data_IF_075725592931
#
_entry.id   IF_075725592931
#
_cell.length_a   1.000
_cell.length_b   1.000
_cell.length_c   1.000
_cell.angle_alpha   90.00
_cell.angle_beta   90.00
_cell.angle_gamma   90.00
#
_symmetry.space_group_name_H-M   'P 1'
#
loop_
_entity.id
_entity.type
_entity.pdbx_description
1 polymer ?
#
# COMPACT_ATOMS: atom_id res chain seq x y z
N UNK A 1 -9.93 -9.16 3.00
CA UNK A 1 -7.97 -8.63 3.25
C UNK A 1 -7.96 -6.94 3.24
N UNK A 2 -6.65 -6.72 3.92
CA UNK A 2 -6.29 -5.52 4.49
C UNK A 2 -5.42 -4.41 3.63
N UNK A 3 -5.33 -3.48 2.93
CA UNK A 3 -4.83 -2.40 2.68
C UNK A 3 -4.64 -1.11 3.23
N UNK A 4 -3.88 -0.49 3.74
CA UNK A 4 -3.96 1.45 4.16
C UNK A 4 -2.81 1.46 3.01
N UNK A 5 -4.04 2.80 1.96
CA UNK A 5 -3.18 3.44 0.83
C UNK A 5 -3.14 4.44 1.22
N UNK A 6 -1.90 5.47 1.09
CA UNK A 6 -2.06 6.52 0.54
C UNK A 6 -2.09 7.33 -0.97
N UNK A 7 -3.29 7.77 -1.20
CA UNK A 7 -3.21 7.79 -2.84
C UNK A 7 -4.28 8.65 -3.24
N UNK A 8 -4.15 10.10 -4.03
CA UNK A 8 -4.85 11.23 -4.65
C UNK A 8 -5.98 9.96 -6.14
N UNK A 9 -6.68 11.08 -6.13
CA UNK A 9 -8.18 10.70 -6.03
C UNK A 9 -7.97 9.51 -7.72
N UNK A 10 -9.22 8.54 -7.39
CA UNK A 10 -10.57 7.82 -7.52
C UNK A 10 -9.13 6.52 -8.73
N UNK A 11 -8.12 6.50 -9.05
CA UNK A 11 -7.67 5.46 -9.60
C UNK A 11 -6.88 4.14 -9.10
N UNK A 12 -7.04 3.09 -9.35
CA UNK A 12 -7.32 1.71 -8.75
C UNK A 12 -6.99 0.47 -9.75
N UNK A 13 -6.25 -0.36 -9.53
CA UNK A 13 -6.08 -1.64 -10.06
C UNK A 13 -7.48 -2.24 -10.32
N UNK A 14 -8.24 -2.53 -11.84
CA UNK A 14 -8.98 -3.23 -12.01
C UNK A 14 -8.89 -4.45 -12.07
N UNK A 15 -7.83 -5.33 -12.01
CA UNK A 15 -7.84 -6.54 -11.34
C UNK A 15 -8.25 -7.21 -10.21
N UNK A 16 -8.50 -6.17 -9.59
CA UNK A 16 -8.73 -6.39 -7.53
C UNK A 16 -9.90 -5.75 -7.76
N UNK A 17 -10.89 -6.00 -6.78
CA UNK A 17 -11.86 -6.25 -6.33
C UNK A 17 -11.69 -4.68 -5.03
N UNK A 18 -11.75 -3.50 -5.28
CA UNK A 18 -11.10 -2.25 -4.70
C UNK A 18 -12.31 -1.66 -3.99
N UNK A 19 -12.55 -1.99 -2.92
CA UNK A 19 -13.61 -0.67 -1.97
C UNK A 19 -12.73 0.28 -0.82
N UNK A 20 -13.45 1.55 -0.75
CA UNK A 20 -12.82 2.71 -0.33
C UNK A 20 -13.67 3.00 0.79
N UNK A 21 -12.81 2.51 1.70
CA UNK A 21 -13.58 2.43 3.52
C UNK A 21 -13.79 3.62 4.20
N UNK A 22 -12.25 4.26 3.91
CA UNK A 22 -12.49 6.00 4.79
C UNK A 22 -11.53 7.14 3.88
N UNK A 23 -12.06 7.80 3.91
CA UNK A 23 -10.61 9.13 3.21
C UNK A 23 -10.84 10.46 3.82
N UNK A 24 -9.94 10.33 4.97
CA UNK A 24 -9.90 11.88 6.19
C UNK A 24 -9.13 13.17 4.72
N UNK A 25 -9.60 14.07 5.32
CA UNK A 25 -8.92 15.62 4.53
C UNK A 25 -7.61 15.89 4.82
N UNK A 26 -6.75 14.53 5.26
CA UNK A 26 -5.41 14.45 5.61
C UNK A 26 -4.59 13.35 4.45
N UNK A 27 -5.81 12.99 3.34
CA UNK A 27 -5.08 12.40 2.03
C UNK A 27 -4.33 10.87 2.57
N UNK A 28 -5.27 10.32 3.73
CA UNK A 28 -5.40 8.58 4.11
C UNK A 28 -6.52 7.98 3.32
N UNK A 29 -6.00 7.61 2.91
CA UNK A 29 -7.59 6.40 1.89
C UNK A 29 -7.54 5.28 2.19
N UNK A 30 -8.14 4.46 3.27
CA UNK A 30 -8.28 3.14 3.71
C UNK A 30 -9.05 2.43 2.04
N UNK A 31 -8.37 1.14 1.71
CA UNK A 31 -9.17 0.69 0.51
C UNK A 31 -8.91 -0.60 0.87
N UNK A 32 -9.88 -1.46 0.61
CA UNK A 32 -10.04 -3.01 0.52
C UNK A 32 -9.92 -3.25 -0.07
N UNK A 33 -9.18 -4.66 -0.68
CA UNK A 33 -8.62 -5.25 -1.83
C UNK A 33 -8.94 -6.80 -1.27
N UNK A 34 -8.75 -7.58 -2.35
CA UNK A 34 -9.34 -8.91 -2.59
C UNK A 34 -7.69 -9.90 -2.22
N UNK A 35 -6.72 -8.76 -1.77
CA UNK A 35 -5.23 -10.00 -2.36
C UNK A 35 -5.43 -11.07 -1.05
N UNK A 36 -4.66 -11.92 -1.59
CA UNK A 36 -4.16 -13.50 -0.97
C UNK A 36 -3.36 -13.51 -0.64
N UNK A 37 -2.38 -13.46 -1.54
CA UNK A 37 -0.74 -13.60 -1.25
C UNK A 37 0.52 -12.40 -1.72
N UNK A 38 1.79 -12.68 -1.71
CA UNK A 38 2.59 -11.67 -2.29
C UNK A 38 2.64 -11.50 -3.26
N UNK A 39 2.31 -12.15 -4.21
CA UNK A 39 2.05 -11.86 -5.72
C UNK A 39 1.04 -11.10 -6.05
N UNK A 40 -0.05 -11.09 -5.44
CA UNK A 40 -1.13 -10.30 -5.46
C UNK A 40 -0.66 -8.93 -5.05
N UNK A 41 0.10 -8.83 -3.92
CA UNK A 41 0.41 -7.08 -3.26
C UNK A 41 1.47 -6.90 -4.81
N UNK A 42 2.13 -7.29 -5.13
CA UNK A 42 3.41 -7.21 -6.55
C UNK A 42 2.35 -6.87 -7.44
N UNK A 43 1.43 -7.57 -7.86
CA UNK A 43 0.49 -7.33 -9.40
C UNK A 43 -0.34 -5.92 -8.77
N UNK A 44 -1.32 -5.96 -7.55
CA UNK A 44 -1.59 -4.57 -7.42
C UNK A 44 -0.71 -3.53 -7.37
N UNK A 45 0.34 -3.38 -7.01
CA UNK A 45 0.98 -2.29 -7.05
C UNK A 45 1.73 -1.69 -7.98
N UNK A 46 1.82 -2.79 -9.11
CA UNK A 46 2.91 -2.91 -10.66
C UNK A 46 1.35 -1.98 -11.07
N UNK A 47 0.07 -2.51 -11.45
CA UNK A 47 -0.91 -2.19 -11.79
C UNK A 47 -1.31 -0.32 -11.76
N UNK A 48 -1.25 -0.23 -10.25
CA UNK A 48 -1.13 0.64 -9.68
C UNK A 48 -0.47 2.03 -10.55
N UNK A 49 1.05 1.71 -10.62
CA UNK A 49 2.42 2.66 -10.77
C UNK A 49 1.85 2.54 -12.27
N UNK A 50 1.19 2.08 -13.27
CA UNK A 50 1.24 2.09 -14.71
C UNK A 50 -0.07 2.95 -14.56
N UNK A 51 -1.13 2.99 -13.81
CA UNK A 51 -2.45 3.71 -14.23
C UNK A 51 -2.15 4.92 -13.61
N UNK A 52 -1.43 5.38 -12.41
CA UNK A 52 -0.87 6.64 -11.64
C UNK A 52 0.16 7.24 -12.52
N UNK A 53 1.00 6.40 -13.44
CA UNK A 53 2.12 6.69 -13.93
C UNK A 53 3.17 7.40 -12.51
N UNK A 54 3.21 6.68 -11.22
CA UNK A 54 4.15 6.77 -10.07
C UNK A 54 4.77 5.93 -9.80
N UNK A 55 6.49 5.54 -9.20
CA UNK A 55 6.96 4.70 -9.44
C UNK A 55 7.47 4.62 -7.15
N UNK A 56 7.25 3.46 -7.25
CA UNK A 56 7.07 3.01 -5.78
C UNK A 56 8.43 2.07 -5.43
N UNK A 57 9.48 2.52 -4.26
CA UNK A 57 10.64 1.60 -4.09
C UNK A 57 9.79 0.80 -2.39
N UNK A 58 9.60 -0.59 -2.30
CA UNK A 58 10.02 -1.27 -1.54
C UNK A 58 10.62 -0.87 -0.15
N UNK A 59 10.35 -0.67 0.83
CA UNK A 59 10.85 0.18 2.14
C UNK A 59 10.83 -1.14 3.09
N UNK A 60 9.94 -2.18 3.07
CA UNK A 60 9.63 -3.17 4.19
C UNK A 60 8.83 -4.35 3.36
N UNK A 61 9.28 -5.76 3.42
CA UNK A 61 8.50 -6.75 3.32
C UNK A 61 8.60 -7.55 4.55
N UNK A 62 7.26 -8.65 4.48
CA UNK A 62 7.25 -9.47 5.57
C UNK A 62 6.54 -10.46 5.07
N UNK A 63 6.77 -11.78 4.45
CA UNK A 63 6.19 -12.73 4.50
C UNK A 63 5.59 -13.28 5.51
N UNK A 64 4.44 -14.05 5.84
CA UNK A 64 4.48 -15.14 6.52
C UNK A 64 4.44 -14.30 8.34
N UNK A 65 3.87 -13.74 8.33
CA UNK A 65 3.73 -12.97 9.57
C UNK A 65 2.75 -13.78 10.74
N UNK A 66 3.05 -14.05 12.12
CA UNK A 66 2.02 -14.47 13.39
C UNK A 66 0.40 -14.23 12.82
N UNK A 67 0.33 -12.86 12.67
CA UNK A 67 -1.30 -12.17 12.83
C UNK A 67 -1.28 -11.46 11.22
N UNK A 68 -0.67 -12.03 10.52
CA UNK A 68 -0.68 -11.60 8.92
C UNK A 68 -0.44 -12.87 8.14
N UNK A 69 -1.18 -12.24 6.59
CA UNK A 69 -0.56 -13.52 5.66
C UNK A 69 1.14 -12.95 5.25
N UNK A 70 0.61 -11.50 4.77
CA UNK A 70 1.84 -10.73 4.03
C UNK A 70 1.93 -9.52 4.65
N UNK A 71 2.98 -8.06 4.35
CA UNK A 71 2.80 -7.07 4.36
C UNK A 71 3.69 -6.39 3.74
N UNK A 72 3.74 -5.65 3.22
CA UNK A 72 4.71 -4.27 2.27
C UNK A 72 4.38 -3.44 2.24
N UNK A 73 5.48 -2.40 2.62
CA UNK A 73 5.42 -1.00 2.93
C UNK A 73 6.29 -0.39 1.50
N UNK A 74 5.67 0.40 0.64
CA UNK A 74 6.33 1.31 -0.22
C UNK A 74 6.43 2.85 0.26
N UNK A 75 7.80 3.24 -0.47
CA UNK A 75 7.60 4.53 -0.55
C UNK A 75 7.81 5.33 -1.96
N UNK A 76 7.15 6.40 -2.48
CA UNK A 76 7.60 7.20 -3.40
C UNK A 76 8.70 7.17 -4.04
N UNK A 77 9.01 6.65 -5.74
CA UNK A 77 10.43 6.47 -5.95
C UNK A 77 11.15 7.93 -5.29
N UNK A 78 10.63 9.23 -5.54
CA UNK A 78 11.00 10.60 -5.19
C UNK A 78 11.19 11.10 -3.44
N UNK A 79 10.83 9.88 -2.48
CA UNK A 79 11.13 10.25 -1.41
C UNK A 79 12.80 10.28 -1.18
N UNK A 80 13.09 10.81 0.05
CA UNK A 80 14.24 10.74 0.61
C UNK A 80 14.92 9.74 1.43
N UNK A 81 14.30 8.54 0.98
CA UNK A 81 14.67 7.10 1.43
C UNK A 81 16.04 6.71 0.19
N UNK A 82 16.93 6.32 1.10
CA UNK A 82 18.48 5.76 0.31
C UNK A 82 18.88 7.10 -0.79
N UNK A 83 18.40 8.20 -0.40
CA UNK A 83 18.84 9.23 -1.85
C UNK A 83 19.63 10.39 -0.41
N UNK A 84 20.62 10.77 -1.48
CA UNK A 84 21.18 12.15 -1.28
C UNK A 84 20.27 13.03 -0.66
N UNK A 85 20.87 14.26 -0.03
CA UNK A 85 19.69 15.47 0.61
C UNK A 85 19.76 16.67 -0.55
N UNK A 86 18.76 17.00 -0.51
CA UNK A 86 18.57 17.98 -1.63
C UNK A 86 19.72 19.19 -2.10
N UNK A 87 20.59 19.34 -0.55
CA UNK A 87 21.53 19.90 -0.03
C UNK A 87 23.15 19.45 -0.65
N UNK A 88 22.84 18.70 -0.65
CA UNK A 88 24.28 17.79 -1.24
C UNK A 88 24.25 17.34 -2.24
N UNK A 89 23.10 17.39 -3.10
CA UNK A 89 22.85 17.06 -4.33
C UNK A 89 23.31 17.86 -5.42
N UNK A 90 24.67 18.33 -5.03
CA UNK A 90 25.55 19.04 -6.35
C UNK A 90 25.67 19.06 -7.64
N UNK A 91 25.37 18.01 -8.03
CA UNK A 91 25.52 17.31 -9.58
C UNK A 91 23.70 16.46 -9.88
N UNK A 92 22.91 17.33 -9.50
CA UNK A 92 21.53 17.22 -9.67
C UNK A 92 21.08 15.76 -10.49
N UNK A 93 22.02 14.79 -9.79
CA UNK A 93 21.75 13.49 -10.20
C UNK A 93 20.50 12.16 -9.02
N UNK A 94 20.37 12.84 -7.89
CA UNK A 94 19.38 12.89 -6.96
C UNK A 94 18.33 13.12 -7.78
N UNK A 95 17.23 12.27 -7.98
CA UNK A 95 15.57 12.36 -7.74
C UNK A 95 14.99 12.32 -6.82
N UNK A 96 15.02 13.02 -5.68
CA UNK A 96 14.57 13.17 -4.10
C UNK A 96 13.91 14.81 -4.63
N UNK A 97 12.71 14.65 -4.12
CA UNK A 97 11.64 15.51 -4.17
C UNK A 97 10.89 15.51 -2.58
N UNK A 98 11.35 15.52 -1.66
CA UNK A 98 11.25 14.93 -0.15
C UNK A 98 9.49 14.51 0.08
N UNK A 99 9.09 13.39 -1.01
CA UNK A 99 7.80 12.82 -1.43
C UNK A 99 7.79 11.99 0.26
N UNK A 100 6.67 12.74 0.74
CA UNK A 100 6.04 11.99 2.09
C UNK A 100 5.21 10.67 1.50
N UNK A 101 4.88 10.37 0.25
CA UNK A 101 3.77 9.58 -0.09
C UNK A 101 4.47 8.32 0.43
N UNK A 102 3.30 7.36 0.96
CA UNK A 102 3.80 5.69 1.23
C UNK A 102 2.30 5.37 1.24
N UNK A 103 2.89 3.60 0.44
CA UNK A 103 1.63 2.64 0.48
C UNK A 103 1.79 1.60 1.83
N UNK A 104 1.09 1.17 2.01
CA UNK A 104 1.26 0.03 3.41
C UNK A 104 0.10 -0.71 3.41
N UNK A 105 0.66 -2.35 2.54
CA UNK A 105 -0.04 -3.08 2.22
C UNK A 105 -0.43 -4.46 3.25
N UNK A 106 -1.43 -4.84 3.77
CA UNK A 106 -0.91 -5.45 4.67
C UNK A 106 -2.67 -6.90 4.54
N UNK A 107 -1.97 -8.12 4.12
CA UNK A 107 -2.64 -9.34 4.31
C UNK A 107 -2.85 -9.19 5.93
N UNK A 108 -4.03 -9.78 6.56
CA UNK A 108 -4.64 -10.13 7.57
C UNK A 108 -5.10 -11.84 7.54
N UNK A 109 -4.43 -12.59 8.16
CA UNK A 109 -5.28 -13.83 8.40
C UNK A 109 -6.48 -13.52 8.70
N UNK A 110 -7.18 -14.63 8.38
CA UNK A 110 -8.85 -14.81 8.65
C UNK A 110 -9.32 -15.93 9.63
N UNK A 111 -8.61 -14.80 11.13
CA UNK A 111 -8.68 -15.86 12.62
C UNK A 111 -10.09 -15.93 13.37
N UNK A 112 -10.42 -16.12 13.89
CA UNK A 112 -11.88 -16.16 14.62
C UNK A 112 -12.00 -14.63 15.63
N UNK A 113 -10.19 -14.46 16.13
CA UNK A 113 -10.05 -13.06 16.93
C UNK A 113 -9.85 -12.02 15.14
N UNK A 114 -9.80 -11.89 13.90
CA UNK A 114 -10.02 -10.71 13.30
C UNK A 114 -11.34 -10.98 12.75
N UNK A 115 -12.00 -11.97 13.02
CA UNK A 115 -13.50 -12.06 12.74
C UNK A 115 -14.19 -11.00 13.50
N UNK A 116 -14.31 -10.93 14.79
CA UNK A 116 -14.50 -10.36 16.16
C UNK A 116 -14.39 -8.92 15.80
N UNK A 117 -12.91 -8.51 15.92
CA UNK A 117 -12.97 -7.19 15.97
C UNK A 117 -13.10 -5.96 14.71
N UNK A 118 -12.78 -6.91 13.67
CA UNK A 118 -12.94 -6.17 12.67
C UNK A 118 -14.38 -5.99 11.58
N UNK A 119 -14.89 -5.01 11.23
CA UNK A 119 -16.38 -5.15 10.53
C UNK A 119 -16.57 -6.28 9.81
N UNK A 120 -15.40 -5.74 8.80
CA UNK A 120 -15.44 -5.93 7.29
C UNK A 120 -15.02 -7.52 7.26
N UNK A 121 -15.40 -8.17 7.96
CA UNK A 121 -14.97 -9.96 8.08
C UNK A 121 -15.88 -10.84 8.65
N UNK A 122 -16.93 -9.60 9.42
CA UNK A 122 -18.22 -10.01 9.98
C UNK A 122 -19.07 -10.65 9.28
N UNK A 123 -18.89 -10.15 7.63
CA UNK A 123 -20.14 -10.49 6.56
C UNK A 123 -19.36 -11.23 5.46
N UNK A 124 -19.35 -12.46 5.82
CA UNK A 124 -19.70 -13.63 5.41
C UNK A 124 -19.80 -15.00 5.89
N UNK A 125 -20.96 -15.17 6.67
CA UNK A 125 -21.87 -16.89 6.58
C UNK A 125 -23.24 -16.49 6.17
N UNK A 126 -23.41 -16.68 4.92
CA UNK A 126 -24.50 -17.51 4.12
C UNK A 126 -24.28 -18.18 4.18
#
# INVERSE_FOLDING_TARGET
YYIVLLIFPIMYPQSFNNEIVSGDKNYIKEVRSNLQNMEDIDNWISEYQQITNTKWNVRRSLPNGEKIVASKVYICHHSSYRKVANNDNKKGLSKNSDCSASISITIKKNTASTRKKDSFIKVEIK
#
